data_IF_814452642998
#
_entry.id   IF_814452642998
#
_cell.length_a   1.000
_cell.length_b   1.000
_cell.length_c   1.000
_cell.angle_alpha   90.00
_cell.angle_beta   90.00
_cell.angle_gamma   90.00
#
_symmetry.space_group_name_H-M   'P 1'
#
loop_
_entity.id
_entity.type
_entity.pdbx_description
1 polymer ?
#
# COMPACT_ATOMS: atom_id res chain seq x y z
N UNK A 1 -1.29 20.40 -45.40
CA UNK A 1 -0.66 21.22 -45.83
C UNK A 1 -0.50 22.59 -45.85
N UNK A 2 0.95 23.01 -45.24
CA UNK A 2 0.33 24.67 -44.91
C UNK A 2 0.20 25.63 -45.81
N UNK A 3 -0.89 26.17 -45.88
CA UNK A 3 -1.43 26.95 -46.61
C UNK A 3 -0.91 28.36 -46.57
N UNK A 4 -0.79 28.87 -45.31
CA UNK A 4 -0.80 30.44 -44.86
C UNK A 4 0.54 30.47 -44.04
N UNK A 5 1.10 31.59 -43.65
CA UNK A 5 0.70 32.20 -42.13
C UNK A 5 0.21 33.47 -42.16
N UNK A 6 -1.20 33.46 -41.39
CA UNK A 6 -2.18 34.39 -41.75
C UNK A 6 -1.47 35.36 -40.64
N UNK A 7 -1.16 35.83 -39.37
CA UNK A 7 -0.63 36.30 -38.78
C UNK A 7 0.59 35.58 -37.71
N UNK A 8 1.39 37.19 -37.54
CA UNK A 8 2.75 36.48 -36.71
C UNK A 8 3.09 38.30 -35.64
N UNK A 9 2.60 38.14 -34.77
CA UNK A 9 2.70 39.14 -34.11
C UNK A 9 3.44 39.41 -32.68
N UNK A 10 4.62 40.14 -32.34
CA UNK A 10 5.28 40.52 -31.32
C UNK A 10 6.61 39.51 -31.36
N UNK A 11 6.36 38.96 -32.51
CA UNK A 11 7.18 37.61 -32.36
C UNK A 11 8.81 37.96 -32.98
N UNK A 12 10.03 38.06 -32.57
CA UNK A 12 11.20 38.50 -32.96
C UNK A 12 11.27 40.10 -34.02
N UNK A 13 11.19 40.01 -35.19
CA UNK A 13 11.44 40.91 -36.32
C UNK A 13 9.67 40.98 -36.51
N UNK A 14 8.83 39.84 -36.35
CA UNK A 14 7.14 40.19 -37.16
C UNK A 14 6.37 41.08 -35.72
N UNK A 15 6.31 42.26 -35.73
CA UNK A 15 5.30 43.17 -34.86
C UNK A 15 3.92 42.98 -35.00
N UNK A 16 4.16 43.26 -36.77
CA UNK A 16 2.43 43.25 -36.97
C UNK A 16 1.83 42.43 -37.75
N UNK A 17 2.93 41.03 -38.26
CA UNK A 17 2.73 40.85 -39.89
C UNK A 17 1.14 40.37 -39.82
N UNK A 18 0.38 40.58 -41.02
CA UNK A 18 -1.20 39.44 -41.23
C UNK A 18 -1.03 39.73 -42.75
N UNK A 19 -1.21 38.74 -43.59
CA UNK A 19 -1.85 38.37 -44.57
C UNK A 19 -3.30 38.76 -44.83
N UNK A 20 -2.66 39.40 -46.51
CA UNK A 20 -4.77 39.89 -47.03
C UNK A 20 -4.99 38.07 -47.23
N UNK A 21 -6.29 38.44 -47.67
CA UNK A 21 -6.71 37.00 -48.28
C UNK A 21 -6.28 36.36 -49.12
N UNK A 22 -6.07 36.86 -49.95
CA UNK A 22 -5.72 36.29 -51.66
C UNK A 22 -4.14 36.63 -51.53
N UNK A 23 -3.57 37.04 -50.71
CA UNK A 23 -1.79 37.41 -50.87
C UNK A 23 -0.85 36.05 -50.01
N UNK A 24 0.25 35.40 -50.37
CA UNK A 24 1.08 34.86 -49.37
C UNK A 24 0.68 33.88 -49.80
N UNK A 25 -0.29 32.53 -50.45
CA UNK A 25 -0.52 31.70 -50.15
C UNK A 25 0.48 30.70 -50.68
N UNK A 26 0.51 29.74 -49.90
CA UNK A 26 2.04 28.92 -50.17
C UNK A 26 1.47 27.26 -50.86
N UNK A 27 2.25 27.07 -52.13
CA UNK A 27 1.91 26.05 -52.67
C UNK A 27 2.98 24.92 -52.88
N UNK A 28 2.91 23.51 -52.92
CA UNK A 28 3.45 22.24 -52.55
C UNK A 28 4.75 22.61 -52.20
N UNK A 29 5.61 23.38 -53.07
CA UNK A 29 7.00 23.89 -53.41
C UNK A 29 6.65 25.84 -52.92
N UNK A 30 7.03 25.77 -51.98
CA UNK A 30 7.53 26.77 -51.81
C UNK A 30 8.37 27.66 -51.21
N UNK A 31 9.17 29.04 -51.79
CA UNK A 31 10.56 29.18 -51.41
C UNK A 31 10.25 30.36 -50.46
N UNK A 32 10.95 30.89 -49.16
CA UNK A 32 10.62 32.34 -48.69
C UNK A 32 12.33 32.38 -48.59
N UNK A 33 12.42 33.60 -49.00
CA UNK A 33 13.51 34.53 -49.22
C UNK A 33 13.68 35.94 -48.00
N UNK A 34 14.63 36.01 -47.30
CA UNK A 34 14.93 36.93 -46.99
C UNK A 34 16.42 37.73 -46.40
N UNK A 35 16.82 38.31 -46.35
CA UNK A 35 18.07 38.99 -45.62
C UNK A 35 18.43 38.33 -44.41
N UNK A 36 20.13 38.04 -43.70
CA UNK A 36 20.11 37.58 -42.53
C UNK A 36 19.43 38.38 -41.51
N UNK A 37 19.22 37.58 -40.62
CA UNK A 37 18.61 38.50 -39.35
C UNK A 37 17.38 39.08 -39.84
N UNK A 38 16.80 38.88 -40.41
CA UNK A 38 15.58 39.17 -41.11
C UNK A 38 14.45 38.13 -40.55
N UNK A 39 14.63 37.20 -39.64
CA UNK A 39 13.58 36.48 -38.62
C UNK A 39 13.40 35.07 -39.63
N UNK A 40 13.94 34.86 -40.39
CA UNK A 40 13.88 33.04 -41.15
C UNK A 40 13.83 32.09 -40.27
N UNK A 41 14.63 32.39 -39.43
CA UNK A 41 15.06 31.16 -37.80
C UNK A 41 13.98 31.58 -37.17
N UNK A 42 13.67 32.86 -36.71
CA UNK A 42 12.63 33.11 -36.18
C UNK A 42 10.60 32.21 -36.70
N UNK A 43 10.83 32.27 -37.69
CA UNK A 43 9.65 31.51 -38.81
C UNK A 43 9.76 30.24 -38.54
N UNK A 44 10.97 29.64 -38.22
CA UNK A 44 11.13 27.79 -38.84
C UNK A 44 10.98 28.03 -36.90
N UNK A 45 11.03 28.82 -36.14
CA UNK A 45 10.76 28.42 -34.44
C UNK A 45 9.21 29.09 -34.35
N UNK A 46 8.31 29.19 -35.02
CA UNK A 46 7.11 29.12 -35.29
C UNK A 46 6.45 27.89 -35.02
N UNK A 47 7.05 27.69 -36.50
CA UNK A 47 6.24 25.91 -37.39
C UNK A 47 7.14 25.33 -36.36
N UNK A 48 8.59 25.15 -35.83
CA UNK A 48 8.89 24.16 -34.73
C UNK A 48 7.58 23.80 -33.25
N UNK A 49 7.50 25.18 -32.99
CA UNK A 49 6.54 25.68 -31.93
C UNK A 49 5.26 24.94 -31.90
N UNK A 50 4.57 25.29 -33.35
CA UNK A 50 3.22 24.41 -33.61
C UNK A 50 3.45 22.94 -33.78
N UNK A 51 4.53 22.45 -34.23
CA UNK A 51 4.79 20.94 -34.10
C UNK A 51 4.80 20.72 -32.73
N UNK A 52 5.71 20.85 -31.37
CA UNK A 52 6.18 19.93 -30.63
C UNK A 52 5.05 20.45 -29.47
N UNK A 53 4.13 21.70 -29.57
CA UNK A 53 3.41 22.18 -28.67
C UNK A 53 4.24 22.93 -27.56
N UNK A 54 5.37 23.31 -27.81
CA UNK A 54 6.09 24.20 -26.81
C UNK A 54 6.75 25.56 -27.12
N UNK A 55 5.57 26.43 -26.44
CA UNK A 55 5.62 27.55 -26.31
C UNK A 55 6.47 28.61 -25.92
N UNK A 56 7.66 27.62 -25.32
CA UNK A 56 8.77 28.49 -24.72
C UNK A 56 9.88 28.85 -25.95
N UNK A 57 9.39 28.60 -27.23
CA UNK A 57 10.53 28.88 -28.59
C UNK A 57 9.73 30.04 -29.08
N UNK A 58 8.42 30.39 -28.80
CA UNK A 58 8.20 31.75 -29.41
C UNK A 58 8.18 32.79 -28.27
N UNK A 59 7.82 31.94 -26.96
CA UNK A 59 8.44 33.59 -26.10
C UNK A 59 9.31 33.83 -25.86
N UNK A 60 10.61 32.83 -26.02
CA UNK A 60 12.31 33.70 -25.97
C UNK A 60 12.06 33.81 -27.37
N UNK A 61 11.25 34.43 -28.05
CA UNK A 61 11.46 34.83 -29.41
C UNK A 61 10.46 36.33 -29.07
N UNK A 62 9.97 36.50 -27.74
CA UNK A 62 9.00 37.85 -27.69
C UNK A 62 9.76 39.19 -28.65
N UNK A 63 9.03 39.94 -29.52
CA UNK A 63 9.64 41.58 -29.75
C UNK A 63 10.62 42.45 -28.58
N UNK A 64 11.13 42.53 -28.97
CA UNK A 64 11.91 43.66 -27.45
C UNK A 64 11.15 45.01 -27.27
N UNK A 65 10.15 45.33 -26.25
CA UNK A 65 9.61 46.30 -25.98
C UNK A 65 8.27 46.08 -26.44
N UNK A 66 7.75 45.31 -26.71
CA UNK A 66 6.86 44.56 -27.20
C UNK A 66 5.98 44.06 -25.15
N UNK A 67 4.66 45.16 -25.03
CA UNK A 67 3.92 45.08 -24.10
C UNK A 67 2.93 43.78 -23.93
N UNK A 68 2.23 43.69 -24.98
CA UNK A 68 1.42 42.52 -25.80
C UNK A 68 1.93 41.28 -25.42
N UNK A 69 1.36 40.32 -25.65
CA UNK A 69 1.78 38.83 -26.01
C UNK A 69 2.43 38.48 -27.16
N UNK A 70 2.74 37.49 -27.79
CA UNK A 70 3.09 36.80 -29.24
C UNK A 70 1.98 36.15 -29.28
N UNK A 71 1.68 36.55 -30.82
CA UNK A 71 0.26 35.42 -31.65
C UNK A 71 0.53 35.28 -32.95
N UNK A 72 0.53 34.20 -32.91
CA UNK A 72 0.47 33.38 -34.59
C UNK A 72 -0.84 32.79 -34.83
N UNK A 73 -0.59 32.66 -36.26
CA UNK A 73 -2.27 32.21 -36.68
C UNK A 73 -1.61 31.52 -38.34
N UNK A 74 -1.37 29.98 -38.10
CA UNK A 74 -0.86 29.11 -39.28
C UNK A 74 -2.19 28.26 -40.19
N UNK A 75 -2.31 28.38 -41.17
CA UNK A 75 -3.59 27.71 -41.93
C UNK A 75 -2.54 26.31 -42.50
N UNK A 76 -3.58 25.62 -42.36
CA UNK A 76 -2.91 24.20 -42.46
C UNK A 76 -4.24 23.36 -42.72
N UNK A 77 -4.24 22.93 -44.17
CA UNK A 77 -5.49 22.19 -44.45
C UNK A 77 -6.62 23.12 -44.43
N UNK A 78 -7.01 24.16 -44.53
CA UNK A 78 -8.17 25.12 -44.84
C UNK A 78 -8.52 25.76 -43.42
N UNK A 79 -7.85 24.87 -41.76
CA UNK A 79 -8.08 24.93 -40.79
C UNK A 79 -7.23 26.00 -39.94
N UNK A 80 -7.24 26.79 -39.42
CA UNK A 80 -6.61 27.67 -38.58
C UNK A 80 -5.67 26.92 -37.18
N UNK A 81 -4.66 26.99 -37.32
CA UNK A 81 -3.81 27.15 -35.79
C UNK A 81 -3.90 28.21 -35.65
N UNK A 82 -4.12 28.70 -33.34
CA UNK A 82 -3.93 29.88 -33.51
C UNK A 82 -2.73 29.64 -31.89
N UNK A 83 -1.98 30.39 -31.77
CA UNK A 83 -0.92 30.63 -30.79
C UNK A 83 -1.99 32.16 -29.86
N UNK A 84 -1.84 31.83 -28.45
CA UNK A 84 -2.48 32.75 -27.88
C UNK A 84 -1.60 33.54 -27.29
N UNK A 85 -0.44 33.31 -26.66
CA UNK A 85 1.18 34.09 -26.25
C UNK A 85 1.15 32.47 -25.22
N UNK A 86 0.48 31.29 -24.87
CA UNK A 86 0.36 30.91 -24.26
C UNK A 86 0.67 29.29 -24.33
N UNK A 87 -0.14 29.29 -25.51
CA UNK A 87 -0.32 27.63 -25.87
C UNK A 87 -1.09 28.03 -27.61
N UNK A 88 -0.70 26.64 -28.37
CA UNK A 88 -1.60 26.66 -29.75
C UNK A 88 -2.76 26.22 -29.20
N UNK A 89 -3.83 26.52 -29.91
CA UNK A 89 -5.32 25.61 -29.75
C UNK A 89 -5.62 24.06 -30.10
N UNK A 90 -4.67 24.22 -31.36
CA UNK A 90 -4.38 22.71 -32.43
C UNK A 90 -3.19 22.85 -32.92
N UNK A 91 -2.08 22.07 -31.53
CA UNK A 91 -0.44 21.75 -32.09
C UNK A 91 -0.76 20.85 -34.07
N UNK A 92 0.11 20.23 -34.33
CA UNK A 92 0.27 19.86 -35.92
C UNK A 92 1.48 19.26 -35.62
N UNK A 93 1.54 18.04 -34.99
CA UNK A 93 2.75 17.23 -35.15
C UNK A 93 3.76 16.52 -36.44
N UNK A 94 2.58 16.63 -37.63
CA UNK A 94 3.37 16.22 -38.54
C UNK A 94 4.25 17.49 -39.66
N UNK A 95 4.87 18.46 -39.03
CA UNK A 95 6.02 19.26 -39.49
C UNK A 95 6.88 18.80 -39.29
N UNK A 96 7.85 18.32 -40.68
CA UNK A 96 8.93 18.38 -40.72
C UNK A 96 9.61 19.20 -41.30
N UNK A 97 11.01 19.47 -40.11
CA UNK A 97 12.11 20.58 -40.35
C UNK A 97 13.35 20.03 -40.54
N UNK A 98 14.15 20.65 -41.22
CA UNK A 98 15.07 20.25 -41.78
C UNK A 98 16.39 21.08 -42.07
N UNK A 99 16.77 22.27 -40.72
CA UNK A 99 17.06 22.39 -40.20
C UNK A 99 18.92 22.27 -39.64
N UNK A 100 19.70 23.86 -39.48
CA UNK A 100 20.96 23.53 -39.33
C UNK A 100 20.91 22.39 -37.45
N UNK A 101 19.85 22.72 -36.50
CA UNK A 101 19.51 21.76 -35.41
C UNK A 101 19.66 20.26 -35.92
N UNK A 102 18.59 20.25 -36.84
CA UNK A 102 18.37 18.59 -37.22
C UNK A 102 19.56 18.14 -37.58
N UNK A 103 20.28 19.24 -38.91
CA UNK A 103 21.85 18.17 -39.49
C UNK A 103 23.03 17.98 -38.21
N UNK A 104 22.86 18.98 -37.35
CA UNK A 104 23.91 18.65 -36.35
C UNK A 104 23.47 17.76 -35.20
N UNK A 105 22.33 17.44 -35.26
CA UNK A 105 21.78 16.41 -33.87
C UNK A 105 21.72 14.82 -34.41
N UNK A 106 21.63 14.85 -35.91
CA UNK A 106 21.66 13.88 -36.40
C UNK A 106 22.56 13.86 -37.81
N UNK A 107 23.16 14.51 -38.29
CA UNK A 107 23.88 13.94 -39.33
C UNK A 107 25.46 14.28 -39.63
N UNK A 108 25.73 15.26 -39.25
CA UNK A 108 26.83 15.65 -38.53
C UNK A 108 27.78 16.73 -38.00
N UNK A 109 28.89 16.46 -37.22
CA UNK A 109 29.56 17.48 -36.65
C UNK A 109 30.66 17.18 -36.37
N UNK A 110 31.96 17.24 -37.14
CA UNK A 110 33.74 16.87 -37.71
C UNK A 110 33.82 15.72 -36.98
N UNK A 111 33.38 14.73 -35.95
CA UNK A 111 33.51 13.78 -35.39
C UNK A 111 32.31 12.60 -35.11
N UNK A 112 32.34 11.17 -35.49
CA UNK A 112 30.81 10.32 -35.63
C UNK A 112 30.78 9.84 -34.16
N UNK A 113 30.78 10.92 -33.27
CA UNK A 113 30.43 9.93 -31.78
C UNK A 113 29.09 9.16 -32.09
N UNK A 114 29.31 8.60 -30.59
CA UNK A 114 28.13 7.65 -30.20
C UNK A 114 26.96 8.07 -30.37
N UNK A 115 26.74 9.33 -29.85
CA UNK A 115 25.04 9.69 -29.41
C UNK A 115 24.59 9.84 -30.89
N UNK A 116 25.73 10.21 -32.09
CA UNK A 116 25.09 10.45 -33.42
C UNK A 116 24.80 9.44 -34.12
N UNK A 117 25.60 8.03 -34.00
CA UNK A 117 24.96 6.61 -34.24
C UNK A 117 23.51 6.58 -33.83
N UNK A 118 23.33 6.91 -32.47
CA UNK A 118 22.28 6.67 -31.46
C UNK A 118 21.17 7.00 -32.53
N UNK A 119 21.12 8.89 -32.54
CA UNK A 119 19.79 9.70 -33.23
C UNK A 119 19.84 9.67 -34.71
N UNK A 120 20.79 8.74 -35.54
CA UNK A 120 20.63 7.73 -36.73
C UNK A 120 20.05 7.35 -36.64
N UNK A 121 20.24 6.19 -35.93
CA UNK A 121 19.06 4.79 -35.67
C UNK A 121 17.95 5.66 -35.38
N UNK A 122 17.10 6.36 -33.87
CA UNK A 122 16.32 6.96 -33.87
C UNK A 122 15.50 7.35 -35.40
N UNK A 123 15.86 8.32 -36.29
CA UNK A 123 15.69 8.86 -37.36
C UNK A 123 15.25 7.49 -38.23
N UNK A 124 15.80 6.10 -37.83
CA UNK A 124 15.17 5.39 -39.31
C UNK A 124 14.24 4.51 -38.76
N UNK A 125 14.13 4.82 -37.52
CA UNK A 125 13.04 3.72 -37.01
C UNK A 125 11.93 4.28 -36.67
N UNK A 126 12.19 6.22 -36.60
CA UNK A 126 10.53 7.19 -36.66
C UNK A 126 9.77 7.27 -34.88
N UNK A 127 9.22 7.74 -35.18
CA UNK A 127 8.87 8.61 -33.67
C UNK A 127 8.03 7.75 -32.64
N UNK A 128 7.65 6.53 -32.97
CA UNK A 128 7.62 5.21 -32.23
C UNK A 128 8.99 4.56 -31.76
N UNK A 129 9.63 4.58 -32.85
CA UNK A 129 10.78 4.01 -31.77
C UNK A 129 12.21 5.20 -30.73
N UNK A 130 11.46 6.61 -30.85
CA UNK A 130 12.39 7.19 -30.54
C UNK A 130 11.50 7.21 -29.01
N UNK A 131 10.00 7.10 -29.03
CA UNK A 131 9.47 7.26 -27.96
C UNK A 131 10.00 5.68 -27.04
N UNK A 132 9.97 4.70 -27.56
CA UNK A 132 10.54 3.53 -26.95
C UNK A 132 12.11 3.46 -26.73
N UNK A 133 12.76 3.87 -27.13
CA UNK A 133 14.07 4.22 -27.02
C UNK A 133 14.45 5.42 -25.32
N UNK A 134 13.09 6.54 -24.97
CA UNK A 134 13.21 7.94 -23.97
C UNK A 134 12.65 6.56 -22.92
N UNK A 135 11.60 5.53 -23.18
CA UNK A 135 10.82 4.65 -22.77
C UNK A 135 11.77 3.82 -21.58
N UNK A 136 13.14 3.10 -22.36
CA UNK A 136 13.97 1.84 -22.41
C UNK A 136 15.01 3.18 -21.42
N UNK A 137 15.38 4.37 -21.42
CA UNK A 137 16.30 4.91 -21.05
C UNK A 137 15.63 4.83 -19.28
N UNK A 138 14.83 5.39 -19.71
CA UNK A 138 14.13 6.20 -17.88
C UNK A 138 13.85 4.87 -16.87
N UNK A 139 13.46 3.48 -17.90
CA UNK A 139 13.56 2.43 -17.23
C UNK A 139 15.00 1.91 -17.18
N UNK A 140 15.35 2.17 -17.76
CA UNK A 140 17.22 1.49 -16.92
C UNK A 140 17.50 2.50 -16.05
N UNK A 141 17.06 3.57 -16.12
CA UNK A 141 17.37 4.75 -14.57
C UNK A 141 16.75 4.46 -13.59
N UNK A 142 15.76 3.97 -13.80
CA UNK A 142 14.77 3.22 -12.42
C UNK A 142 15.70 1.75 -12.11
N UNK A 143 15.81 1.00 -12.87
CA UNK A 143 16.50 -0.31 -12.43
C UNK A 143 17.88 0.38 -12.01
N UNK A 144 18.32 0.72 -11.98
CA UNK A 144 19.91 1.36 -11.11
C UNK A 144 19.69 1.82 -10.02
N UNK A 145 18.67 2.80 -10.30
CA UNK A 145 17.94 3.56 -8.44
C UNK A 145 17.75 2.74 -7.47
N UNK A 146 16.83 1.63 -8.43
CA UNK A 146 16.16 0.34 -7.17
C UNK A 146 17.33 -0.56 -6.77
N UNK A 147 17.78 -0.95 -7.51
CA UNK A 147 19.23 -1.88 -7.45
C UNK A 147 20.20 -0.94 -6.42
N UNK A 148 20.64 0.37 -6.55
CA UNK A 148 21.41 0.80 -5.97
C UNK A 148 20.68 0.83 -4.12
N UNK A 149 19.46 1.46 -4.17
CA UNK A 149 18.84 1.54 -3.20
C UNK A 149 18.70 -0.06 -2.21
N UNK A 150 18.02 -1.19 -2.50
CA UNK A 150 18.79 -2.71 -2.93
C UNK A 150 19.92 -2.86 -2.15
N UNK A 151 21.45 -2.95 -2.61
CA UNK A 151 22.48 -2.86 -2.41
C UNK A 151 22.81 -2.18 -1.02
N UNK A 152 21.84 -1.00 -0.80
CA UNK A 152 22.00 -0.31 0.80
C UNK A 152 21.16 -0.29 1.42
N UNK A 153 20.15 -1.51 1.11
CA UNK A 153 19.54 -2.12 2.22
C UNK A 153 20.37 -3.35 2.31
N UNK A 154 20.57 -4.25 1.86
CA UNK A 154 21.60 -5.26 2.25
C UNK A 154 22.85 -4.91 2.60
N UNK A 155 23.91 -3.29 3.11
CA UNK A 155 25.08 -3.26 3.33
C UNK A 155 24.76 -2.85 4.34
N UNK A 156 23.25 -2.05 5.33
CA UNK A 156 22.76 -1.90 6.45
C UNK A 156 22.19 -2.95 7.27
N UNK A 157 21.71 -4.10 6.59
CA UNK A 157 21.28 -5.81 6.71
C UNK A 157 23.09 -6.10 7.49
N UNK A 158 23.83 -6.44 6.71
CA UNK A 158 25.12 -6.58 7.20
C UNK A 158 25.61 -6.08 8.38
N UNK A 159 25.63 -4.82 8.33
CA UNK A 159 26.04 -4.42 9.64
C UNK A 159 25.41 -4.37 10.99
N UNK A 160 24.61 -5.07 10.56
CA UNK A 160 23.56 -5.55 12.07
C UNK A 160 23.79 -7.02 12.23
N UNK A 161 25.37 -7.43 12.16
CA UNK A 161 25.68 -8.51 12.97
C UNK A 161 25.38 -9.75 12.40
N UNK A 162 23.93 -10.11 11.43
CA UNK A 162 23.20 -10.81 11.11
C UNK A 162 24.47 -12.11 10.31
N UNK A 163 24.26 -13.56 10.61
CA UNK A 163 25.19 -14.16 10.05
C UNK A 163 24.78 -15.02 9.11
N UNK A 164 23.10 -14.70 8.67
CA UNK A 164 22.23 -14.95 8.01
C UNK A 164 22.49 -14.38 6.18
N UNK A 165 22.61 -14.86 5.12
CA UNK A 165 22.48 -13.75 4.27
C UNK A 165 20.94 -13.55 3.78
N UNK A 166 20.77 -12.16 3.31
CA UNK A 166 19.46 -11.71 2.71
C UNK A 166 19.19 -12.67 1.72
N UNK A 167 20.02 -13.54 0.97
CA UNK A 167 18.91 -14.41 -0.02
C UNK A 167 18.73 -15.65 0.85
N UNK A 168 19.61 -16.51 1.74
CA UNK A 168 18.86 -17.08 2.67
C UNK A 168 17.20 -17.14 3.26
N UNK A 169 17.45 -15.55 3.63
CA UNK A 169 15.95 -14.91 4.27
C UNK A 169 14.81 -14.69 3.21
N UNK A 170 15.06 -14.67 2.32
CA UNK A 170 14.38 -14.13 0.89
C UNK A 170 13.75 -16.14 0.80
N UNK A 171 14.58 -16.49 0.51
CA UNK A 171 14.15 -17.95 -0.07
C UNK A 171 13.53 -18.99 1.32
N UNK A 172 13.10 -18.14 2.68
CA UNK A 172 12.64 -19.32 3.21
C UNK A 172 10.93 -19.35 3.17
N UNK A 173 10.51 -20.18 2.98
CA UNK A 173 9.31 -20.63 2.04
C UNK A 173 8.01 -20.27 2.93
N UNK A 174 6.88 -19.22 2.56
CA UNK A 174 5.91 -18.81 3.52
C UNK A 174 5.30 -19.95 4.19
N UNK A 175 5.54 -21.05 3.95
CA UNK A 175 4.75 -22.05 4.50
C UNK A 175 5.58 -22.35 5.86
N UNK A 176 6.70 -22.36 6.22
CA UNK A 176 7.87 -22.56 7.60
C UNK A 176 7.38 -21.56 8.14
N UNK A 177 7.44 -19.97 7.69
CA UNK A 177 6.72 -19.13 8.87
C UNK A 177 5.33 -19.40 9.46
N UNK A 178 4.25 -19.64 8.63
CA UNK A 178 3.33 -20.14 9.54
C UNK A 178 3.95 -21.45 10.50
N UNK A 179 4.42 -22.47 10.10
CA UNK A 179 4.90 -23.40 11.20
C UNK A 179 5.62 -23.25 12.45
N UNK A 180 6.76 -22.08 12.20
CA UNK A 180 6.93 -21.87 13.56
C UNK A 180 6.27 -21.59 14.41
N UNK A 181 5.48 -20.63 14.40
CA UNK A 181 4.63 -20.45 15.84
C UNK A 181 3.80 -22.01 16.40
N UNK A 182 3.00 -22.76 15.56
CA UNK A 182 3.03 -23.87 16.00
C UNK A 182 3.94 -24.74 16.96
N UNK A 183 5.53 -24.46 16.36
CA UNK A 183 6.37 -25.67 16.91
C UNK A 183 6.90 -24.90 17.80
N UNK A 184 6.67 -23.66 18.30
CA UNK A 184 6.86 -22.90 19.24
C UNK A 184 6.08 -22.83 20.81
N UNK A 185 4.61 -22.98 19.81
CA UNK A 185 3.42 -23.52 21.09
C UNK A 185 3.76 -24.66 22.01
N UNK A 186 4.01 -25.52 20.79
CA UNK A 186 4.14 -27.02 20.77
C UNK A 186 5.41 -27.12 22.11
N UNK A 187 6.24 -26.72 22.05
CA UNK A 187 7.80 -26.54 22.43
C UNK A 187 7.29 -25.94 24.00
N UNK A 188 7.15 -24.92 24.55
CA UNK A 188 6.25 -24.48 25.51
C UNK A 188 5.57 -25.30 25.97
N UNK A 189 4.86 -25.78 25.62
CA UNK A 189 3.27 -26.85 26.21
C UNK A 189 4.08 -27.89 26.68
N UNK A 190 5.60 -28.10 26.06
CA UNK A 190 6.18 -29.54 26.59
C UNK A 190 6.85 -28.90 27.64
N UNK A 191 7.27 -27.92 27.59
CA UNK A 191 8.35 -26.71 28.43
C UNK A 191 7.71 -27.06 29.99
N UNK A 192 6.63 -26.93 30.14
CA UNK A 192 5.54 -26.50 31.13
C UNK A 192 5.04 -28.15 31.83
N UNK A 193 4.61 -28.66 30.69
CA UNK A 193 4.27 -30.09 31.26
C UNK A 193 5.28 -30.77 31.78
N UNK A 194 6.68 -30.80 31.38
CA UNK A 194 7.90 -31.34 32.15
C UNK A 194 8.35 -30.58 33.62
N UNK A 195 7.95 -29.20 33.74
CA UNK A 195 8.05 -28.27 34.90
C UNK A 195 7.15 -29.10 35.58
N UNK A 196 5.65 -29.08 35.16
CA UNK A 196 4.57 -29.75 35.87
C UNK A 196 5.09 -31.27 36.55
N UNK A 197 5.83 -32.12 36.08
CA UNK A 197 6.29 -33.37 36.26
C UNK A 197 7.60 -33.35 37.40
N UNK A 198 8.36 -32.48 37.22
CA UNK A 198 9.19 -31.90 38.26
C UNK A 198 8.79 -31.56 39.84
N UNK A 199 7.71 -30.85 39.62
CA UNK A 199 6.62 -30.44 40.59
C UNK A 199 6.39 -31.50 41.58
N UNK A 200 5.12 -32.37 40.72
CA UNK A 200 4.55 -33.66 41.14
C UNK A 200 5.43 -34.87 41.77
N UNK A 201 6.85 -35.02 40.83
CA UNK A 201 7.66 -35.51 41.65
C UNK A 201 8.44 -35.44 43.12
N UNK A 202 7.97 -33.49 43.23
CA UNK A 202 8.51 -33.03 44.55
C UNK A 202 7.72 -33.25 45.47
N UNK A 203 6.13 -33.70 45.46
CA UNK A 203 4.99 -33.66 46.02
C UNK A 203 5.32 -35.28 46.70
N UNK A 204 5.68 -35.10 48.46
CA UNK A 204 5.89 -36.69 48.88
C UNK A 204 4.85 -38.03 48.22
N UNK A 205 4.81 -39.06 48.83
CA UNK A 205 4.09 -40.15 48.54
C UNK A 205 2.82 -39.49 49.55
N UNK A 206 1.98 -40.11 49.27
CA UNK A 206 0.21 -40.18 49.69
C UNK A 206 0.29 -40.81 51.54
N UNK A 207 0.52 -40.43 52.48
CA UNK A 207 0.47 -40.46 53.63
C UNK A 207 -1.20 -41.24 53.62
N UNK A 208 -1.38 -42.53 53.98
CA UNK A 208 -2.67 -43.24 54.20
C UNK A 208 -2.89 -42.85 56.37
N UNK A 209 -3.91 -41.85 55.26
CA UNK A 209 -4.46 -41.88 56.69
C UNK A 209 -5.52 -43.01 57.61
N UNK A 210 -4.73 -43.41 58.85
CA UNK A 210 -5.55 -44.20 59.86
C UNK A 210 -7.15 -44.13 59.94
N UNK A 211 -8.10 -45.22 59.80
CA UNK A 211 -9.34 -44.88 60.07
C UNK A 211 -9.44 -44.36 61.09
N UNK A 212 -10.22 -43.57 61.56
CA UNK A 212 -10.98 -43.53 63.15
C UNK A 212 -11.20 -44.53 63.54
N UNK A 213 -10.93 -44.54 64.93
CA UNK A 213 -11.96 -46.25 65.38
C UNK A 213 -13.11 -45.36 66.36
N UNK A 214 -14.24 -46.31 65.49
CA UNK A 214 -15.29 -45.72 66.32
C UNK A 214 -15.96 -46.57 67.29
N UNK A 215 -15.71 -46.29 69.00
CA UNK A 215 -16.11 -47.35 70.10
C UNK A 215 -17.95 -46.80 69.96
N UNK A 216 -18.36 -48.64 69.63
CA UNK A 216 -19.80 -48.92 69.87
C UNK A 216 -20.75 -49.49 70.78
N UNK A 217 -19.73 -49.37 71.67
CA UNK A 217 -19.55 -50.07 73.38
C UNK A 217 -20.94 -49.31 73.70
N UNK A 218 -21.28 -47.99 73.63
CA UNK A 218 -22.76 -47.35 74.10
C UNK A 218 -23.43 -47.69 73.57
N UNK A 219 -23.42 -47.42 71.80
CA UNK A 219 -24.70 -48.31 70.64
C UNK A 219 -25.27 -49.48 71.20
N UNK A 220 -24.59 -50.63 71.64
CA UNK A 220 -24.67 -51.85 71.77
C UNK A 220 -25.56 -51.58 72.99
N UNK A 221 -24.77 -51.22 74.11
CA UNK A 221 -25.60 -51.10 75.73
C UNK A 221 -27.20 -49.91 75.53
N UNK A 222 -27.54 -49.46 74.61
CA UNK A 222 -28.63 -48.72 74.20
C UNK A 222 -29.45 -49.67 73.99
N UNK A 223 -28.86 -50.32 72.55
CA UNK A 223 -29.82 -51.56 71.71
C UNK A 223 -30.03 -53.17 72.62
N UNK A 224 -29.92 -53.17 73.76
CA UNK A 224 -29.48 -54.60 74.81
C UNK A 224 -31.25 -54.36 75.46
N UNK A 225 -31.24 -52.89 76.28
CA UNK A 225 -32.65 -52.98 77.02
C UNK A 225 -33.81 -53.14 76.48
N UNK A 226 -34.41 -53.62 76.75
CA UNK A 226 -35.62 -55.16 76.19
C UNK A 226 -36.86 -53.41 76.67
N UNK A 227 -37.35 -53.28 75.47
CA UNK A 227 -38.84 -51.98 75.55
C UNK A 227 -39.52 -52.65 76.55
N UNK A 228 -39.88 -53.35 76.93
CA UNK A 228 -40.99 -53.87 77.52
C UNK A 228 -40.49 -53.06 79.12
N UNK A 229 -39.15 -52.95 79.79
CA UNK A 229 -39.08 -52.44 81.09
C UNK A 229 -39.17 -50.86 81.19
N UNK A 230 -39.07 -50.33 79.98
CA UNK A 230 -39.39 -48.77 80.19
C UNK A 230 -40.55 -48.44 79.97
N UNK A 231 -41.82 -49.18 79.40
CA UNK A 231 -43.17 -48.78 79.84
C UNK A 231 -43.65 -49.11 80.81
N UNK A 232 -43.64 -49.99 81.58
CA UNK A 232 -43.87 -50.27 83.20
C UNK A 232 -43.43 -49.19 84.21
N UNK A 233 -41.65 -48.74 83.89
CA UNK A 233 -42.00 -47.67 84.45
C UNK A 233 -42.68 -46.44 84.12
N UNK A 234 -42.53 -45.96 82.94
CA UNK A 234 -43.15 -45.18 82.71
C UNK A 234 -44.60 -44.69 83.03
N UNK A 235 -45.54 -46.22 82.83
CA UNK A 235 -47.32 -46.30 83.00
C UNK A 235 -47.13 -46.06 84.80
N UNK A 236 -46.22 -46.44 85.85
CA UNK A 236 -46.33 -46.26 87.13
C UNK A 236 -46.49 -44.59 87.52
N UNK A 237 -45.53 -43.63 86.53
CA UNK A 237 -45.23 -42.40 86.98
C UNK A 237 -46.15 -41.71 86.26
N UNK A 238 -47.18 -42.14 85.48
CA UNK A 238 -48.48 -41.42 84.83
C UNK A 238 -49.11 -41.63 86.01
N UNK A 239 -49.92 -43.35 86.32
CA UNK A 239 -50.93 -43.52 86.94
C UNK A 239 -50.68 -42.51 88.59
N UNK A 240 -49.23 -42.46 88.72
CA UNK A 240 -48.89 -41.75 90.19
C UNK A 240 -49.39 -39.96 90.25
N UNK A 241 -48.98 -39.60 88.78
CA UNK A 241 -49.23 -38.60 88.63
C UNK A 241 -51.00 -38.24 88.84
N UNK A 242 -51.51 -39.29 88.13
CA UNK A 242 -53.33 -38.73 87.85
C UNK A 242 -53.89 -38.83 89.51
N UNK A 243 -53.25 -39.93 90.06
CA UNK A 243 -53.49 -40.26 91.49
C UNK A 243 -53.20 -38.85 92.58
N UNK A 244 -52.38 -38.15 92.23
CA UNK A 244 -52.03 -36.91 92.93
C UNK A 244 -52.81 -35.85 92.66
N UNK A 245 -53.36 -35.69 91.40
CA UNK A 245 -53.70 -34.40 91.04
C UNK A 245 -55.78 -34.16 90.94
N UNK A 246 -56.09 -35.42 90.89
CA UNK A 246 -57.63 -35.41 90.83
C UNK A 246 -58.33 -35.50 92.00
N UNK A 247 -59.08 -34.11 92.12
CA UNK A 247 -60.10 -34.90 93.78
C UNK A 247 -61.57 -35.10 93.59
N UNK A 248 -61.91 -35.62 93.01
CA UNK A 248 -62.84 -36.39 93.00
C UNK A 248 -63.54 -37.49 91.82
N UNK A 249 -64.32 -38.46 92.78
CA UNK A 249 -63.71 -40.20 92.03
C UNK A 249 -65.16 -40.57 91.09
N UNK A 250 -65.31 -39.89 90.37
CA UNK A 250 -66.82 -40.31 89.33
C UNK A 250 -66.91 -40.11 88.10
N UNK A 251 -65.21 -39.90 87.73
CA UNK A 251 -65.05 -39.65 85.67
C UNK A 251 -64.12 -40.60 85.25
N UNK A 252 -63.46 -41.18 85.90
CA UNK A 252 -62.09 -42.35 85.92
C UNK A 252 -62.82 -43.53 85.42
N UNK A 253 -64.35 -43.72 85.35
CA UNK A 253 -64.67 -44.95 85.17
C UNK A 253 -65.54 -45.15 83.80
N UNK A 254 -65.59 -44.39 82.85
CA UNK A 254 -66.77 -43.83 81.87
C UNK A 254 -65.72 -44.39 81.02
N UNK A 255 -64.86 -44.22 80.40
CA UNK A 255 -64.21 -44.64 78.95
C UNK A 255 -63.47 -46.05 79.08
N UNK A 256 -63.79 -47.28 79.77
CA UNK A 256 -63.05 -48.63 79.89
C UNK A 256 -64.30 -49.39 79.19
N UNK A 257 -64.76 -48.80 78.63
CA UNK A 257 -65.81 -49.37 77.45
C UNK A 257 -66.02 -48.60 76.07
N UNK A 258 -65.23 -48.77 75.41
CA UNK A 258 -64.60 -48.51 73.94
C UNK A 258 -63.79 -49.15 73.55
#
# INVERSE_FOLDING_TARGET
MITKAKRLKNIGKFYDFSSSANDLDWHKNTFVFAPNAYGKTTFVNVLRSLRDNDPKLIRSRKTLGAKANPEAVIAIGGVNHVFDGSRWDKPHPDIQIFDAPFIQANILTHEIGHEHKKNIHKIIIGEQGKKLAEDLSALKTKEKAKSQEAANLVAQFNRGGFTLSIDAILAIPAAEETAVGERIQKLEQDIKSKESEETVQKLGYPRLMAAPSFDLSGAKALASKKLVAVHEAAEREVLAHIDHNFKDKSQARRDRKS
#
